data_IF_886466060903
#
_entry.id   IF_886466060903
#
_cell.length_a   1.000
_cell.length_b   1.000
_cell.length_c   1.000
_cell.angle_alpha   90.00
_cell.angle_beta   90.00
_cell.angle_gamma   90.00
#
_symmetry.space_group_name_H-M   'P 1'
#
loop_
_entity.id
_entity.type
_entity.pdbx_description
1 polymer ?
#
# COMPACT_ATOMS: atom_id res chain seq x y z
N UNK A 1 -70.99 44.55 38.99
CA UNK A 1 -70.39 43.53 38.84
C UNK A 1 -68.86 43.90 38.95
N UNK A 2 -67.84 44.06 39.38
CA UNK A 2 -66.77 44.54 39.88
C UNK A 2 -65.72 43.11 39.97
N UNK A 3 -65.13 42.46 39.07
CA UNK A 3 -64.45 41.16 39.37
C UNK A 3 -62.61 41.59 39.41
N UNK A 4 -62.22 41.25 40.58
CA UNK A 4 -60.69 41.62 40.91
C UNK A 4 -59.98 40.45 40.58
N UNK A 5 -58.95 41.15 39.63
CA UNK A 5 -58.00 40.77 39.00
C UNK A 5 -56.38 40.32 40.57
N UNK A 6 -56.20 39.61 41.15
CA UNK A 6 -55.09 39.79 42.19
C UNK A 6 -53.84 39.01 41.92
N UNK A 7 -52.62 40.30 41.62
CA UNK A 7 -51.26 39.67 41.18
C UNK A 7 -50.48 38.85 42.45
N UNK A 8 -50.15 37.49 42.11
CA UNK A 8 -49.06 37.14 42.72
C UNK A 8 -47.35 37.57 42.10
N UNK A 9 -47.08 37.77 42.94
CA UNK A 9 -45.53 38.12 42.91
C UNK A 9 -44.81 36.51 42.92
N UNK A 10 -43.93 36.28 42.21
CA UNK A 10 -43.02 34.91 42.60
C UNK A 10 -41.59 35.63 42.62
N UNK A 11 -41.14 35.59 43.41
CA UNK A 11 -39.77 36.02 44.07
C UNK A 11 -38.93 35.16 43.36
N UNK A 12 -37.55 35.49 42.11
CA UNK A 12 -36.79 34.53 41.90
C UNK A 12 -35.27 34.68 42.62
N UNK A 13 -35.13 33.70 43.08
CA UNK A 13 -33.57 33.49 43.74
C UNK A 13 -32.53 33.46 42.51
N UNK A 14 -31.23 34.63 42.40
CA UNK A 14 -30.44 34.29 41.62
C UNK A 14 -29.50 33.32 42.61
N UNK A 15 -29.14 32.48 41.60
CA UNK A 15 -27.74 31.54 42.10
C UNK A 15 -27.07 32.06 41.43
N UNK A 16 -25.46 32.49 41.74
CA UNK A 16 -24.36 33.00 41.59
C UNK A 16 -23.40 31.72 41.61
N UNK A 17 -23.48 31.13 40.35
CA UNK A 17 -22.27 29.90 40.08
C UNK A 17 -20.34 30.59 40.31
N UNK A 18 -20.05 30.79 41.07
CA UNK A 18 -18.31 31.17 40.84
C UNK A 18 -17.76 30.11 39.99
N UNK A 19 -17.27 30.44 39.36
CA UNK A 19 -16.15 29.84 38.00
C UNK A 19 -15.01 29.93 38.31
N UNK A 20 -14.64 28.88 39.30
CA UNK A 20 -13.39 28.23 39.58
C UNK A 20 -12.40 28.05 38.20
N UNK A 21 -11.17 28.72 37.87
CA UNK A 21 -10.76 28.93 36.56
C UNK A 21 -9.63 27.81 36.82
N UNK A 22 -9.79 26.62 36.70
CA UNK A 22 -8.70 25.33 37.19
C UNK A 22 -7.80 25.42 35.85
N UNK A 23 -6.39 25.85 35.91
CA UNK A 23 -5.42 25.87 34.81
C UNK A 23 -5.40 24.13 34.34
N UNK A 24 -5.10 24.13 33.03
CA UNK A 24 -4.90 22.63 32.30
C UNK A 24 -3.39 22.41 32.35
N UNK A 25 -3.35 22.11 33.65
CA UNK A 25 -1.84 20.76 33.69
C UNK A 25 -2.36 19.80 33.20
N UNK A 26 -1.47 19.45 31.70
CA UNK A 26 -1.06 18.49 31.22
C UNK A 26 -0.83 17.71 32.23
N UNK A 27 -1.44 16.20 32.58
CA UNK A 27 -1.34 14.75 33.22
C UNK A 27 0.00 14.76 33.03
N UNK A 28 1.15 14.40 33.75
CA UNK A 28 2.47 13.96 33.54
C UNK A 28 2.39 12.55 33.00
N UNK A 29 2.94 12.56 31.44
CA UNK A 29 2.80 11.40 31.19
C UNK A 29 4.20 10.52 31.34
N UNK A 30 4.35 9.42 31.14
CA UNK A 30 5.27 8.25 31.58
C UNK A 30 6.46 8.56 30.39
N UNK A 31 6.00 9.58 29.25
CA UNK A 31 7.55 9.85 28.40
C UNK A 31 7.72 11.58 28.35
N UNK A 32 7.92 11.80 29.22
CA UNK A 32 7.89 13.32 29.68
C UNK A 32 9.20 13.71 30.61
N UNK A 33 9.58 12.77 31.03
CA UNK A 33 10.96 12.78 31.99
C UNK A 33 12.33 12.65 30.60
N UNK A 34 11.43 11.96 29.43
CA UNK A 34 12.42 11.61 28.13
C UNK A 34 12.69 13.07 27.53
N UNK A 35 11.31 13.94 27.58
CA UNK A 35 11.29 15.08 26.63
C UNK A 35 12.43 16.38 27.94
N UNK A 36 12.09 16.40 28.46
CA UNK A 36 12.73 17.15 30.26
C UNK A 36 14.45 17.15 29.74
N UNK A 37 14.78 15.79 29.78
CA UNK A 37 16.00 15.99 29.90
C UNK A 37 16.85 15.52 28.56
N UNK A 38 15.93 15.07 27.14
CA UNK A 38 16.89 15.02 25.84
C UNK A 38 16.35 16.10 24.98
N UNK A 39 15.16 16.84 24.93
CA UNK A 39 14.42 17.28 24.02
C UNK A 39 14.38 18.84 24.23
N UNK A 40 13.76 19.07 25.24
CA UNK A 40 13.69 20.71 25.86
C UNK A 40 14.45 21.57 25.84
N UNK A 41 15.75 21.19 26.30
CA UNK A 41 17.22 22.14 25.91
C UNK A 41 17.10 23.05 24.46
N UNK A 42 16.70 22.03 23.49
CA UNK A 42 16.51 22.62 22.13
C UNK A 42 15.08 23.31 21.35
N UNK A 43 14.43 22.50 22.14
CA UNK A 43 13.02 22.56 21.59
C UNK A 43 11.63 23.17 22.70
N UNK A 44 11.87 24.01 23.31
CA UNK A 44 11.07 24.48 24.87
C UNK A 44 11.34 26.17 24.43
N UNK A 45 10.86 27.03 25.10
CA UNK A 45 10.82 28.12 25.39
C UNK A 45 12.44 29.18 25.12
N UNK A 46 13.55 28.68 25.72
CA UNK A 46 14.43 29.44 25.19
C UNK A 46 15.18 29.27 24.01
N UNK A 47 14.86 27.78 23.35
CA UNK A 47 15.28 27.69 22.03
C UNK A 47 14.00 26.84 21.17
N UNK A 48 14.28 27.02 20.02
CA UNK A 48 13.19 26.32 19.07
C UNK A 48 13.90 26.01 17.69
N UNK A 49 14.52 25.11 17.76
CA UNK A 49 15.09 24.32 16.94
C UNK A 49 14.10 23.75 15.76
N UNK A 50 14.48 23.90 14.74
CA UNK A 50 14.21 23.31 13.60
C UNK A 50 12.75 23.36 13.61
N UNK A 51 12.00 24.77 14.07
CA UNK A 51 10.71 25.60 14.27
C UNK A 51 9.88 24.20 15.20
N UNK A 52 10.07 23.69 15.65
CA UNK A 52 9.01 23.04 16.41
C UNK A 52 9.76 23.12 17.79
N UNK A 53 8.69 23.41 19.02
CA UNK A 53 8.14 23.78 20.28
C UNK A 53 7.48 22.53 21.30
N UNK A 54 7.92 20.98 21.60
CA UNK A 54 7.48 20.18 22.03
C UNK A 54 6.96 20.79 23.19
N UNK A 55 7.29 21.86 23.53
CA UNK A 55 6.92 22.18 24.86
C UNK A 55 4.89 22.91 24.87
N UNK A 56 4.62 23.22 23.30
CA UNK A 56 3.39 23.28 23.44
C UNK A 56 2.40 22.49 22.71
N UNK A 57 3.26 21.09 22.11
CA UNK A 57 2.39 20.40 21.18
C UNK A 57 1.19 20.13 22.46
N UNK A 58 -0.11 19.37 21.81
CA UNK A 58 -0.93 18.70 22.79
C UNK A 58 -0.48 17.46 23.24
N UNK A 59 -0.98 17.26 24.57
CA UNK A 59 -0.89 15.89 24.72
C UNK A 59 -2.22 14.99 24.67
N UNK A 60 -3.05 16.09 24.86
CA UNK A 60 -4.45 14.99 23.94
C UNK A 60 -4.78 14.69 22.91
N UNK A 61 -4.18 13.24 22.44
CA UNK A 61 -3.98 12.77 21.69
C UNK A 61 -5.85 12.65 21.28
N UNK A 62 -6.83 12.70 21.81
CA UNK A 62 -8.04 12.46 21.00
C UNK A 62 -8.58 13.91 20.21
N UNK A 63 -7.96 14.45 20.14
CA UNK A 63 -7.98 15.92 19.55
C UNK A 63 -7.28 15.67 18.37
N UNK A 64 -5.92 15.28 18.33
CA UNK A 64 -5.35 14.71 17.28
C UNK A 64 -4.30 16.20 16.78
N UNK A 65 -4.75 16.96 16.77
CA UNK A 65 -4.00 18.36 16.37
C UNK A 65 -2.38 17.94 15.89
N UNK A 66 -1.91 17.54 16.97
CA UNK A 66 -0.17 18.02 16.86
C UNK A 66 0.04 16.36 17.08
N UNK A 67 -0.60 15.45 15.87
CA UNK A 67 -0.26 14.04 16.19
C UNK A 67 0.79 13.82 15.45
N UNK A 68 0.96 14.91 13.77
CA UNK A 68 1.86 14.17 12.97
C UNK A 68 3.08 15.06 13.97
N UNK A 69 3.13 16.11 14.55
CA UNK A 69 4.56 16.36 14.82
C UNK A 69 4.85 14.86 16.08
N UNK A 70 4.19 14.57 16.82
CA UNK A 70 4.67 13.74 17.44
C UNK A 70 5.06 12.28 16.84
N UNK A 71 4.71 12.05 15.92
CA UNK A 71 4.94 11.24 14.81
C UNK A 71 6.47 11.46 14.30
N UNK A 72 6.73 12.53 14.04
CA UNK A 72 8.15 12.95 13.91
C UNK A 72 8.86 13.11 14.71
N UNK A 73 8.41 13.36 15.93
CA UNK A 73 9.36 13.21 16.95
C UNK A 73 9.85 11.88 17.08
N UNK A 74 8.89 10.65 17.00
CA UNK A 74 9.22 9.36 17.05
C UNK A 74 10.08 9.03 16.12
N UNK A 75 9.36 9.12 14.76
CA UNK A 75 10.63 8.64 13.59
C UNK A 75 12.17 9.78 13.30
N UNK A 76 12.58 10.41 14.40
CA UNK A 76 13.72 11.49 14.40
C UNK A 76 14.50 11.07 15.28
N UNK A 77 13.95 10.47 16.53
CA UNK A 77 14.42 9.36 17.62
C UNK A 77 15.00 7.81 17.39
N UNK A 78 13.60 7.20 16.60
CA UNK A 78 14.21 6.43 15.88
C UNK A 78 15.07 5.88 15.02
N UNK A 79 15.59 6.95 14.20
CA UNK A 79 16.41 6.81 13.29
C UNK A 79 17.92 7.56 13.95
N UNK A 80 17.91 8.44 15.16
CA UNK A 80 18.74 8.64 15.97
C UNK A 80 19.93 10.07 15.33
N UNK A 81 19.02 10.44 14.89
CA UNK A 81 19.00 11.67 14.57
C UNK A 81 19.29 13.08 15.29
N UNK A 82 17.84 12.48 16.41
CA UNK A 82 17.77 13.51 17.21
C UNK A 82 18.48 12.34 18.70
N UNK A 83 18.94 12.83 19.52
CA UNK A 83 19.78 14.45 20.09
C UNK A 83 20.76 14.57 19.05
N UNK A 84 21.43 15.51 18.52
CA UNK A 84 22.55 16.12 17.51
C UNK A 84 23.75 15.55 18.06
N UNK A 85 24.32 15.43 16.99
CA UNK A 85 25.75 15.30 17.23
C UNK A 85 26.51 15.22 18.76
N UNK A 86 26.54 16.73 18.96
CA UNK A 86 26.91 17.59 19.75
C UNK A 86 26.47 17.68 21.57
N UNK A 87 25.34 16.52 21.38
CA UNK A 87 24.70 16.57 23.09
C UNK A 87 25.08 14.97 23.36
N UNK A 88 24.51 14.65 24.52
CA UNK A 88 24.74 13.04 25.27
C UNK A 88 23.44 12.31 24.21
N UNK A 89 23.59 11.35 23.84
CA UNK A 89 22.59 11.04 23.14
C UNK A 89 22.00 9.75 24.50
N UNK A 90 20.79 9.19 24.15
CA UNK A 90 19.86 8.33 24.93
C UNK A 90 20.64 7.03 24.85
N UNK A 91 19.98 6.16 26.07
CA UNK A 91 20.44 4.48 25.39
C UNK A 91 19.09 4.19 24.81
N UNK A 92 19.70 3.41 24.30
CA UNK A 92 18.29 2.62 23.02
C UNK A 92 17.43 1.69 23.92
N UNK A 93 17.48 1.66 25.49
CA UNK A 93 16.48 0.84 26.13
C UNK A 93 15.69 2.30 27.02
N UNK A 94 16.45 3.39 26.94
CA UNK A 94 15.10 5.11 27.16
C UNK A 94 15.08 5.51 25.12
N UNK A 95 15.66 5.12 24.50
CA UNK A 95 14.44 5.00 23.40
C UNK A 95 13.30 4.15 23.39
N UNK A 96 13.58 3.09 23.11
CA UNK A 96 12.60 2.01 22.95
C UNK A 96 11.42 2.26 23.97
N UNK A 97 11.72 2.47 25.46
CA UNK A 97 10.72 3.30 26.37
C UNK A 97 10.21 4.44 25.81
N UNK A 98 10.43 5.40 25.60
CA UNK A 98 10.02 6.89 24.88
C UNK A 98 9.04 6.34 23.64
N UNK A 99 9.68 5.97 22.97
CA UNK A 99 9.06 5.41 21.56
C UNK A 99 7.63 4.52 21.99
N UNK A 100 7.88 3.57 22.75
CA UNK A 100 6.89 2.59 22.85
C UNK A 100 5.57 3.46 24.03
N UNK A 101 5.60 4.14 24.92
CA UNK A 101 5.02 5.22 25.39
C UNK A 101 4.41 6.24 24.88
N UNK A 102 4.46 6.92 23.81
CA UNK A 102 4.42 7.55 23.02
C UNK A 102 3.36 7.25 21.61
N UNK A 103 4.00 6.45 21.00
CA UNK A 103 2.97 5.13 20.24
C UNK A 103 1.76 4.71 20.79
N UNK A 104 1.49 3.98 21.90
CA UNK A 104 0.76 4.12 22.58
C UNK A 104 -0.48 5.03 22.88
N UNK A 105 -0.23 6.14 23.24
CA UNK A 105 -0.68 7.26 23.04
C UNK A 105 -1.58 7.89 21.57
N UNK A 106 -0.40 7.62 20.97
CA UNK A 106 -0.92 8.34 19.63
C UNK A 106 -2.03 6.80 19.25
N UNK A 107 -1.66 5.94 19.20
CA UNK A 107 -2.67 4.49 18.80
C UNK A 107 -4.20 4.62 19.89
N UNK A 108 -4.12 4.83 20.78
CA UNK A 108 -5.35 5.43 21.80
C UNK A 108 -6.02 6.39 21.45
N UNK A 109 -5.35 7.40 21.16
CA UNK A 109 -5.89 8.66 20.27
C UNK A 109 -6.55 8.32 19.17
N UNK A 110 -5.96 7.92 18.36
CA UNK A 110 -6.78 7.65 16.98
C UNK A 110 -7.55 6.65 16.76
N UNK A 111 -7.02 5.82 18.01
CA UNK A 111 -8.90 4.53 18.39
C UNK A 111 -9.66 5.60 18.83
N UNK A 112 -9.67 6.20 19.77
CA UNK A 112 -10.81 7.07 20.05
C UNK A 112 -11.65 8.31 18.93
N UNK A 113 -10.70 8.69 18.66
CA UNK A 113 -11.07 9.25 16.69
C UNK A 113 -11.80 8.39 16.46
N UNK A 114 -11.29 7.36 15.96
CA UNK A 114 -11.93 6.60 14.90
C UNK A 114 -13.86 6.24 15.83
N UNK A 115 -13.17 5.60 16.89
CA UNK A 115 -14.89 5.28 17.75
C UNK A 115 -15.98 6.76 18.11
N UNK A 116 -15.50 7.25 17.65
CA UNK A 116 -15.75 9.06 17.83
C UNK A 116 -16.91 9.72 16.43
N UNK A 117 -16.30 8.68 15.04
CA UNK A 117 -16.91 8.68 14.03
C UNK A 117 -18.03 8.19 13.52
N UNK A 118 -18.83 8.92 13.08
CA UNK A 118 -20.43 8.35 12.78
C UNK A 118 -20.05 6.89 12.23
N UNK A 119 -20.91 5.92 11.90
CA UNK A 119 -20.80 4.74 10.46
C UNK A 119 -20.52 5.57 9.78
N UNK A 120 -19.28 4.74 9.14
CA UNK A 120 -19.14 5.00 7.51
C UNK A 120 -20.66 4.43 7.02
N UNK A 121 -21.09 5.02 5.80
CA UNK A 121 -22.08 4.52 5.27
C UNK A 121 -21.37 3.79 3.78
N UNK A 122 -21.12 2.65 3.80
CA UNK A 122 -20.69 1.74 2.42
C UNK A 122 -22.01 2.13 1.64
N UNK A 123 -21.63 3.05 0.64
CA UNK A 123 -22.20 3.19 -0.51
C UNK A 123 -21.85 2.32 -1.71
N UNK A 124 -23.16 2.51 -2.77
CA UNK A 124 -22.74 1.59 -4.11
C UNK A 124 -22.46 3.17 -4.82
N UNK A 125 -21.78 3.07 -6.17
CA UNK A 125 -21.83 3.94 -7.15
C UNK A 125 -23.16 4.27 -7.63
N UNK A 126 -23.59 5.32 -8.02
CA UNK A 126 -24.48 5.81 -8.56
C UNK A 126 -24.58 5.54 -9.97
N UNK A 127 -25.72 5.57 -10.84
CA UNK A 127 -25.83 4.79 -12.50
C UNK A 127 -24.91 5.65 -13.20
N UNK A 128 -24.57 6.82 -12.71
CA UNK A 128 -23.45 7.41 -13.35
C UNK A 128 -22.32 6.98 -13.12
N UNK A 129 -21.90 6.97 -12.14
CA UNK A 129 -20.41 6.87 -11.46
C UNK A 129 -19.78 5.21 -12.45
N UNK A 130 -20.96 4.63 -12.04
CA UNK A 130 -20.77 3.39 -12.58
C UNK A 130 -20.11 3.49 -14.23
N UNK A 131 -21.34 4.32 -14.79
CA UNK A 131 -21.36 4.25 -16.40
C UNK A 131 -19.93 4.61 -16.75
N UNK A 132 -19.42 5.78 -16.00
CA UNK A 132 -18.25 6.49 -16.27
C UNK A 132 -17.02 6.06 -15.73
N UNK A 133 -17.04 4.72 -14.85
CA UNK A 133 -15.97 3.97 -14.49
C UNK A 133 -16.23 2.90 -15.38
N UNK A 134 -16.84 2.42 -15.74
CA UNK A 134 -17.31 1.15 -16.88
C UNK A 134 -16.28 1.57 -18.19
N UNK A 135 -16.76 2.61 -18.62
CA UNK A 135 -15.76 3.52 -19.47
C UNK A 135 -14.32 3.76 -19.20
N UNK A 136 -13.84 4.29 -18.47
CA UNK A 136 -13.18 4.62 -18.25
C UNK A 136 -11.91 3.03 -18.13
N UNK A 137 -12.06 2.32 -17.61
CA UNK A 137 -11.22 0.75 -16.80
C UNK A 137 -11.68 0.23 -18.54
N UNK A 138 -13.04 -0.17 -19.12
CA UNK A 138 -12.69 -0.95 -20.00
C UNK A 138 -13.41 -0.53 -21.47
N UNK A 139 -13.69 0.40 -21.73
CA UNK A 139 -13.67 1.43 -22.97
C UNK A 139 -15.16 1.22 -22.96
N UNK A 140 -16.09 0.18 -22.37
CA UNK A 140 -17.05 -0.07 -22.92
C UNK A 140 -18.10 0.85 -22.85
N UNK A 141 -18.62 1.37 -23.55
CA UNK A 141 -20.30 2.50 -23.41
C UNK A 141 -21.20 1.37 -23.12
N UNK A 142 -21.76 1.81 -21.66
CA UNK A 142 -23.20 0.90 -20.87
C UNK A 142 -24.12 1.89 -20.60
N UNK A 143 -25.40 1.64 -20.49
CA UNK A 143 -26.02 2.85 -20.31
C UNK A 143 -27.10 2.46 -18.82
N UNK A 144 -26.66 2.51 -17.99
CA UNK A 144 -27.33 2.11 -16.48
C UNK A 144 -29.36 2.27 -16.17
N UNK A 145 -29.42 3.35 -17.80
CA UNK A 145 -31.03 4.06 -17.20
C UNK A 145 -31.51 3.38 -18.14
N UNK A 146 -31.22 2.28 -18.81
CA UNK A 146 -32.17 1.46 -19.61
C UNK A 146 -33.16 0.72 -18.76
N UNK A 147 -34.00 0.55 -19.33
CA UNK A 147 -35.49 -0.19 -18.82
C UNK A 147 -34.63 -1.75 -17.89
N UNK A 148 -34.85 -1.91 -16.66
CA UNK A 148 -33.90 -3.18 -16.58
C UNK A 148 -32.84 -3.15 -16.15
N UNK A 149 -32.17 -2.52 -16.27
CA UNK A 149 -30.56 -2.15 -16.24
C UNK A 149 -30.76 -2.07 -14.46
N UNK A 150 -29.22 -1.29 -14.17
CA UNK A 150 -29.45 -0.68 -12.57
C UNK A 150 -31.21 0.21 -12.28
N UNK A 151 -31.25 0.38 -10.67
CA UNK A 151 -31.87 0.80 -10.20
C UNK A 151 -31.89 2.41 -10.27
N UNK A 152 -32.39 3.29 -10.23
CA UNK A 152 -32.96 4.63 -10.56
C UNK A 152 -32.53 4.89 -8.61
N UNK A 153 -31.18 5.88 -8.85
CA UNK A 153 -30.32 6.54 -7.70
C UNK A 153 -31.44 7.60 -7.26
N UNK A 154 -31.83 7.58 -5.81
CA UNK A 154 -32.49 8.48 -4.91
C UNK A 154 -32.04 9.46 -5.35
N UNK A 155 -32.60 11.11 -5.91
CA UNK A 155 -32.45 12.66 -5.81
C UNK A 155 -32.83 13.13 -4.67
N UNK A 156 -32.03 13.51 -4.19
CA UNK A 156 -32.38 14.81 -2.68
C UNK A 156 -32.13 16.13 -3.55
N UNK A 157 -32.91 17.17 -3.95
CA UNK A 157 -32.48 18.41 -4.36
C UNK A 157 -31.51 18.50 -5.36
N UNK A 158 -32.01 17.44 -6.28
CA UNK A 158 -31.27 17.63 -7.71
C UNK A 158 -29.85 16.68 -7.57
N UNK A 159 -29.14 16.56 -6.36
CA UNK A 159 -27.99 15.51 -5.82
C UNK A 159 -28.69 14.12 -6.17
N UNK A 160 -27.43 13.18 -6.73
CA UNK A 160 -27.82 11.63 -6.96
C UNK A 160 -26.68 11.33 -6.18
N UNK A 161 -25.34 11.89 -5.89
CA UNK A 161 -24.33 11.12 -5.36
C UNK A 161 -24.51 11.58 -3.31
N UNK A 162 -25.28 10.83 -3.09
CA UNK A 162 -25.72 11.10 -1.71
C UNK A 162 -25.53 9.38 -0.65
N UNK A 163 -23.95 9.52 0.22
CA UNK A 163 -24.20 8.33 0.77
C UNK A 163 -24.67 7.42 1.56
N UNK A 164 -25.72 8.58 2.35
CA UNK A 164 -26.59 7.86 3.28
C UNK A 164 -27.83 7.17 1.89
N UNK A 165 -28.00 7.39 1.16
CA UNK A 165 -29.33 6.93 0.35
C UNK A 165 -28.88 5.99 -0.97
N UNK A 166 -27.53 5.65 -1.18
CA UNK A 166 -26.98 5.14 -2.03
C UNK A 166 -26.19 3.91 -1.27
N UNK A 167 -27.62 3.19 -0.71
CA UNK A 167 -27.43 1.69 0.28
C UNK A 167 -27.41 0.87 -0.74
N UNK A 168 -26.81 -0.26 -0.78
CA UNK A 168 -26.79 -1.47 -1.44
C UNK A 168 -28.03 -2.89 -1.00
N UNK A 169 -28.70 -3.07 -1.86
CA UNK A 169 -30.27 -4.20 -1.53
C UNK A 169 -29.97 -5.49 -2.18
N UNK A 170 -30.43 -6.60 -2.02
CA UNK A 170 -30.35 -7.62 -2.82
C UNK A 170 -30.74 -7.09 -4.33
N UNK A 171 -31.46 -6.66 -4.83
CA UNK A 171 -32.15 -6.19 -6.15
C UNK A 171 -30.90 -5.55 -6.60
N UNK A 172 -30.16 -4.47 -6.23
CA UNK A 172 -29.01 -3.72 -6.79
C UNK A 172 -28.06 -4.54 -6.72
N UNK A 173 -27.47 -5.47 -6.14
CA UNK A 173 -25.97 -6.44 -6.20
C UNK A 173 -26.77 -7.69 -7.51
N UNK A 174 -27.94 -8.11 -8.21
CA UNK A 174 -28.28 -9.04 -8.72
C UNK A 174 -28.40 -8.11 -10.08
N UNK A 175 -28.53 -6.98 -10.33
CA UNK A 175 -28.27 -5.79 -11.06
C UNK A 175 -27.17 -5.57 -11.57
N UNK A 176 -26.37 -5.50 -10.81
CA UNK A 176 -24.90 -4.93 -10.56
C UNK A 176 -24.11 -6.16 -11.25
N UNK A 177 -24.52 -7.38 -10.99
CA UNK A 177 -23.84 -8.72 -12.05
C UNK A 177 -24.20 -8.53 -13.15
N UNK A 178 -25.41 -8.51 -13.21
CA UNK A 178 -25.96 -8.85 -14.59
C UNK A 178 -25.25 -7.76 -15.56
N UNK A 179 -25.01 -6.58 -14.91
CA UNK A 179 -24.56 -5.08 -15.46
C UNK A 179 -22.95 -5.95 -15.56
N UNK A 180 -22.26 -6.17 -15.08
CA UNK A 180 -21.00 -6.59 -15.24
C UNK A 180 -20.55 -8.06 -16.29
N UNK A 181 -21.54 -8.71 -16.25
CA UNK A 181 -21.79 -9.71 -17.30
C UNK A 181 -21.81 -9.05 -18.99
N UNK A 182 -22.85 -8.03 -19.18
CA UNK A 182 -22.86 -7.45 -20.27
C UNK A 182 -21.97 -6.24 -20.58
N UNK A 183 -21.10 -6.11 -19.45
CA UNK A 183 -19.85 -5.07 -19.91
C UNK A 183 -18.77 -6.14 -20.18
N UNK A 184 -18.34 -6.89 -19.82
CA UNK A 184 -17.43 -8.14 -19.98
C UNK A 184 -17.49 -8.78 -21.39
N UNK A 185 -18.76 -8.80 -21.25
CA UNK A 185 -18.91 -9.82 -23.04
C UNK A 185 -18.75 -8.74 -23.82
N UNK A 186 -19.05 -7.23 -23.58
CA UNK A 186 -18.25 -6.28 -24.51
C UNK A 186 -17.04 -5.69 -24.57
N UNK A 187 -16.71 -5.57 -23.82
CA UNK A 187 -15.68 -5.65 -23.09
C UNK A 187 -14.37 -7.04 -24.26
N UNK A 188 -14.70 -7.89 -23.21
CA UNK A 188 -13.79 -8.74 -24.34
C UNK A 188 -14.88 -9.90 -24.89
N UNK A 189 -15.45 -9.40 -26.57
CA UNK A 189 -15.53 -10.02 -27.13
C UNK A 189 -15.49 -11.38 -27.84
N UNK A 190 -15.89 -12.78 -27.32
CA UNK A 190 -14.79 -14.10 -27.37
C UNK A 190 -14.54 -14.20 -29.42
N UNK A 191 -14.64 -13.38 -29.83
CA UNK A 191 -13.87 -12.93 -31.26
C UNK A 191 -12.43 -12.18 -31.20
N UNK A 192 -12.32 -11.66 -30.22
CA UNK A 192 -10.77 -10.94 -30.20
C UNK A 192 -9.33 -11.35 -29.12
N UNK A 193 -9.57 -11.91 -28.63
CA UNK A 193 -8.76 -12.33 -27.50
C UNK A 193 -8.14 -13.85 -28.07
N UNK A 194 -6.94 -14.16 -28.75
CA UNK A 194 -6.60 -14.84 -28.43
C UNK A 194 -6.21 -15.48 -26.40
N UNK A 195 -6.54 -16.22 -25.50
CA UNK A 195 -6.75 -16.07 -24.73
C UNK A 195 -4.64 -16.49 -23.76
N UNK A 196 -4.28 -15.33 -23.53
CA UNK A 196 -2.94 -16.08 -22.76
C UNK A 196 -3.63 -17.09 -21.16
N UNK A 197 -3.52 -18.55 -21.91
CA UNK A 197 -3.68 -19.05 -21.00
C UNK A 197 -2.84 -19.44 -19.67
N UNK A 198 -2.86 -19.12 -18.60
CA UNK A 198 -2.14 -20.07 -17.64
C UNK A 198 -2.75 -21.28 -17.17
N UNK A 199 -1.91 -22.09 -18.26
CA UNK A 199 -2.17 -23.17 -17.35
C UNK A 199 -1.21 -23.83 -16.96
N UNK A 200 -1.36 -24.92 -15.64
CA UNK A 200 -0.96 -25.53 -14.62
C UNK A 200 0.45 -26.36 -15.65
N UNK A 201 1.06 -26.37 -16.17
CA UNK A 201 1.91 -27.66 -17.30
C UNK A 201 2.65 -28.48 -16.08
N UNK A 202 3.16 -29.23 -16.42
CA UNK A 202 3.90 -30.84 -15.76
C UNK A 202 5.12 -30.89 -17.20
N UNK A 203 5.85 -31.69 -16.76
CA UNK A 203 7.00 -31.71 -17.54
C UNK A 203 6.75 -32.52 -18.88
N UNK A 204 4.89 -32.99 -18.94
CA UNK A 204 4.79 -33.57 -20.09
C UNK A 204 4.19 -33.02 -21.14
N UNK A 205 3.95 -31.49 -21.08
CA UNK A 205 3.75 -30.81 -21.90
C UNK A 205 4.66 -30.06 -22.48
N UNK A 206 6.03 -30.04 -21.98
CA UNK A 206 7.10 -29.87 -22.95
C UNK A 206 7.35 -30.75 -24.41
N UNK A 207 7.12 -31.78 -23.93
CA UNK A 207 7.21 -32.93 -24.78
C UNK A 207 5.98 -32.61 -25.78
N UNK A 208 4.87 -32.71 -25.27
CA UNK A 208 3.74 -32.45 -26.17
C UNK A 208 3.93 -31.28 -27.53
N UNK A 209 4.09 -29.94 -26.83
CA UNK A 209 5.36 -28.60 -27.21
C UNK A 209 6.10 -29.40 -28.69
N UNK A 210 6.91 -30.03 -28.16
CA UNK A 210 7.74 -30.13 -29.03
C UNK A 210 7.05 -31.32 -30.14
N UNK A 211 6.11 -32.15 -29.59
CA UNK A 211 5.54 -33.23 -30.96
C UNK A 211 4.58 -32.14 -31.51
N UNK A 212 4.15 -30.84 -31.33
CA UNK A 212 3.14 -30.11 -32.10
C UNK A 212 4.18 -29.37 -32.50
N UNK A 213 5.82 -29.51 -32.61
CA UNK A 213 6.49 -28.19 -33.28
C UNK A 213 5.80 -27.05 -32.80
N UNK A 214 5.09 -26.59 -31.32
CA UNK A 214 5.26 -25.05 -31.23
C UNK A 214 6.26 -24.71 -29.92
N UNK A 215 7.16 -25.89 -29.47
CA UNK A 215 8.32 -25.41 -28.30
C UNK A 215 9.13 -24.32 -29.08
N UNK A 216 9.20 -24.38 -30.86
CA UNK A 216 10.36 -23.17 -30.99
C UNK A 216 9.44 -21.66 -30.86
N UNK A 217 8.26 -21.84 -30.70
CA UNK A 217 7.40 -20.50 -30.91
C UNK A 217 7.46 -20.32 -29.55
N UNK A 218 7.31 -21.02 -28.74
CA UNK A 218 7.36 -21.13 -26.89
C UNK A 218 8.01 -20.96 -25.89
N UNK A 219 8.57 -19.50 -25.64
CA UNK A 219 9.56 -19.81 -24.34
C UNK A 219 8.94 -20.00 -23.09
N UNK A 220 9.45 -21.10 -22.35
CA UNK A 220 9.02 -21.10 -21.24
C UNK A 220 10.23 -21.04 -20.32
N UNK A 221 9.82 -20.29 -19.32
CA UNK A 221 11.30 -19.94 -18.07
C UNK A 221 10.49 -20.40 -16.72
N UNK A 222 11.23 -21.07 -16.31
CA UNK A 222 10.91 -20.68 -14.46
C UNK A 222 12.03 -20.20 -14.06
N UNK A 223 12.01 -19.76 -12.80
CA UNK A 223 12.89 -18.90 -12.12
C UNK A 223 12.71 -18.94 -11.08
N UNK A 224 13.71 -18.96 -10.00
CA UNK A 224 13.82 -18.25 -8.95
C UNK A 224 14.65 -16.88 -8.27
N UNK A 225 14.00 -16.27 -7.19
CA UNK A 225 14.62 -14.94 -6.92
C UNK A 225 15.71 -15.19 -5.89
N UNK A 226 15.69 -16.38 -5.50
CA UNK A 226 17.02 -16.56 -4.20
C UNK A 226 17.25 -18.07 -4.38
N UNK A 227 18.43 -18.72 -3.72
CA UNK A 227 18.81 -19.23 -3.32
C UNK A 227 18.94 -20.29 -2.14
N UNK A 228 18.81 -20.96 -1.42
CA UNK A 228 19.47 -21.32 -0.05
C UNK A 228 21.07 -21.28 -0.09
N UNK A 229 21.31 -20.40 1.01
CA UNK A 229 22.47 -21.47 1.69
C UNK A 229 23.20 -22.94 2.26
N UNK A 230 23.69 -23.60 1.90
CA UNK A 230 24.26 -24.75 2.13
C UNK A 230 23.81 -24.79 4.14
N UNK A 231 24.83 -23.66 4.73
CA UNK A 231 24.56 -23.70 6.22
C UNK A 231 23.17 -22.87 6.89
N UNK A 232 23.13 -23.02 8.02
CA UNK A 232 21.96 -22.76 8.47
C UNK A 232 22.63 -21.22 9.77
N UNK A 233 22.15 -20.36 9.61
CA UNK A 233 21.82 -18.64 10.31
C UNK A 233 22.00 -19.23 11.84
N UNK A 234 22.16 -18.25 12.76
CA UNK A 234 22.58 -18.64 14.51
C UNK A 234 21.38 -19.12 14.91
N UNK A 235 20.13 -18.41 14.40
CA UNK A 235 18.19 -18.71 14.71
C UNK A 235 17.85 -19.88 13.91
N UNK A 236 18.84 -20.54 13.60
CA UNK A 236 18.56 -22.42 13.21
C UNK A 236 17.44 -22.37 11.55
N UNK A 237 17.49 -20.94 10.87
CA UNK A 237 16.84 -20.50 9.87
C UNK A 237 17.76 -21.34 8.35
N UNK A 238 17.69 -20.94 7.40
CA UNK A 238 18.87 -20.63 5.99
C UNK A 238 18.15 -19.43 5.80
N UNK A 239 19.10 -18.61 5.39
CA UNK A 239 18.84 -16.94 5.11
C UNK A 239 19.00 -16.97 3.27
N UNK A 240 19.18 -15.83 2.60
CA UNK A 240 18.93 -16.01 1.68
C UNK A 240 20.48 -16.12 0.51
N UNK A 241 20.20 -17.22 -0.51
CA UNK A 241 22.15 -16.90 -0.99
C UNK A 241 21.26 -16.45 -2.69
N UNK A 242 21.45 -14.87 -2.67
CA UNK A 242 21.52 -13.99 -4.42
C UNK A 242 22.85 -14.27 -4.86
N UNK A 243 23.85 -14.17 -4.50
CA UNK A 243 25.07 -14.91 -5.63
C UNK A 243 25.21 -15.93 -6.32
N UNK A 244 24.77 -16.86 -6.21
CA UNK A 244 24.31 -17.96 -7.34
C UNK A 244 23.34 -18.89 -7.08
N UNK A 245 22.25 -18.87 -8.09
CA UNK A 245 20.98 -19.99 -7.93
C UNK A 245 20.69 -20.46 -9.49
N UNK A 246 19.88 -21.23 -9.57
CA UNK A 246 19.52 -21.74 -10.87
C UNK A 246 17.88 -21.39 -11.49
N UNK A 247 18.00 -20.77 -12.51
CA UNK A 247 17.38 -20.62 -13.67
C UNK A 247 17.04 -21.69 -15.00
N UNK A 248 15.45 -21.75 -15.99
CA UNK A 248 15.40 -23.14 -16.54
C UNK A 248 14.81 -22.60 -17.72
N UNK A 249 15.48 -22.15 -18.67
CA UNK A 249 14.86 -21.79 -19.96
C UNK A 249 14.44 -23.39 -20.84
N UNK A 250 13.30 -23.61 -21.55
CA UNK A 250 13.11 -24.06 -22.43
C UNK A 250 11.98 -23.76 -24.01
N UNK A 251 12.68 -24.29 -25.04
CA UNK A 251 12.04 -23.25 -25.75
C UNK A 251 12.22 -22.17 -26.52
N UNK A 252 11.50 -21.58 -27.19
CA UNK A 252 11.94 -20.16 -27.52
C UNK A 252 12.62 -20.30 -29.27
N UNK A 253 13.06 -21.34 -29.53
CA UNK A 253 14.13 -21.39 -30.72
C UNK A 253 15.65 -21.27 -29.91
N UNK A 254 15.66 -21.25 -28.54
CA UNK A 254 16.99 -21.21 -28.18
C UNK A 254 17.69 -22.59 -28.47
N UNK A 255 19.30 -22.65 -28.55
CA UNK A 255 20.35 -23.92 -28.37
C UNK A 255 20.08 -24.01 -27.05
N UNK A 256 19.32 -25.15 -27.31
CA UNK A 256 19.44 -25.69 -25.96
C UNK A 256 21.13 -26.53 -25.09
N UNK A 257 21.64 -26.31 -24.51
CA UNK A 257 23.03 -27.09 -24.15
C UNK A 257 23.12 -27.66 -22.84
N UNK A 258 21.83 -27.67 -22.24
CA UNK A 258 21.84 -28.61 -20.65
C UNK A 258 22.25 -27.65 -19.52
N UNK A 259 22.98 -27.76 -19.05
CA UNK A 259 23.64 -26.61 -17.82
C UNK A 259 24.51 -25.79 -18.42
N UNK A 260 24.10 -24.58 -18.03
CA UNK A 260 25.25 -23.00 -18.22
C UNK A 260 25.62 -22.79 -16.91
N UNK A 261 26.65 -22.36 -16.87
CA UNK A 261 27.26 -22.01 -15.79
C UNK A 261 27.78 -22.98 -14.55
N UNK A 262 28.69 -22.45 -13.63
CA UNK A 262 28.95 -23.85 -12.37
C UNK A 262 29.52 -23.13 -11.59
N UNK A 263 28.69 -23.55 -10.70
CA UNK A 263 28.88 -23.54 -9.22
C UNK A 263 29.99 -24.08 -8.50
N UNK A 264 30.50 -24.08 -7.24
CA UNK A 264 31.49 -24.52 -6.69
C UNK A 264 30.87 -25.99 -5.82
N UNK A 265 31.01 -26.70 -5.14
CA UNK A 265 30.17 -27.70 -4.91
C UNK A 265 29.09 -27.36 -3.61
N UNK A 266 29.18 -26.64 -3.14
CA UNK A 266 28.08 -25.84 -2.06
C UNK A 266 27.57 -24.98 -2.59
N UNK A 267 27.23 -24.65 -3.95
CA UNK A 267 26.46 -23.85 -4.86
C UNK A 267 26.35 -22.54 -4.36
N UNK A 268 28.14 -21.95 -3.81
CA UNK A 268 27.83 -20.72 -3.17
C UNK A 268 28.61 -19.86 -4.02
N UNK A 269 29.48 -19.94 -4.52
CA UNK A 269 30.35 -19.54 -5.68
C UNK A 269 30.31 -19.71 -7.31
N UNK A 270 30.31 -18.34 -8.02
CA UNK A 270 30.25 -19.06 -9.31
C UNK A 270 31.80 -19.45 -9.91
N UNK A 271 32.00 -20.58 -10.29
CA UNK A 271 33.07 -20.85 -10.60
C UNK A 271 33.47 -20.75 -12.38
N UNK A 272 32.54 -21.16 -13.40
CA UNK A 272 32.87 -20.71 -14.65
C UNK A 272 30.99 -20.25 -15.44
N UNK A 273 31.39 -19.59 -16.32
CA UNK A 273 30.48 -19.22 -17.35
C UNK A 273 29.69 -18.37 -16.85
N UNK A 274 29.78 -17.12 -15.60
CA UNK A 274 28.66 -16.46 -15.10
C UNK A 274 27.87 -15.29 -15.67
N UNK A 275 26.73 -15.07 -15.89
CA UNK A 275 25.91 -14.33 -16.31
C UNK A 275 24.35 -13.44 -15.21
N UNK A 276 24.90 -12.24 -15.13
CA UNK A 276 24.04 -11.66 -14.25
C UNK A 276 22.46 -11.73 -14.37
N UNK A 277 21.60 -11.56 -13.24
CA UNK A 277 20.46 -11.19 -13.68
C UNK A 277 19.70 -10.87 -14.93
N UNK A 278 20.37 -9.23 -15.37
CA UNK A 278 20.08 -8.46 -16.44
C UNK A 278 20.48 -9.02 -17.72
N UNK A 279 21.38 -10.18 -17.74
CA UNK A 279 21.76 -10.68 -19.06
C UNK A 279 20.50 -11.70 -18.93
N UNK A 280 20.16 -12.08 -18.03
CA UNK A 280 18.82 -13.70 -18.15
C UNK A 280 17.95 -12.65 -18.55
N UNK A 281 17.51 -11.97 -18.30
CA UNK A 281 16.42 -11.50 -19.07
C UNK A 281 16.26 -10.51 -19.83
N UNK A 282 17.29 -9.86 -20.85
CA UNK A 282 17.51 -9.96 -21.84
C UNK A 282 17.26 -10.57 -22.54
N UNK A 283 17.90 -11.88 -22.42
CA UNK A 283 18.14 -12.96 -23.12
C UNK A 283 16.50 -13.35 -23.42
N UNK A 284 15.91 -13.57 -22.01
CA UNK A 284 14.35 -13.89 -22.32
C UNK A 284 14.10 -13.14 -23.44
N UNK A 285 14.09 -11.13 -23.26
CA UNK A 285 13.82 -10.62 -24.44
C UNK A 285 13.78 -11.05 -25.87
N UNK A 286 15.41 -10.76 -25.92
CA UNK A 286 15.48 -11.39 -27.08
C UNK A 286 14.72 -12.31 -27.58
N UNK A 287 14.86 -13.39 -26.87
CA UNK A 287 14.18 -14.93 -27.59
C UNK A 287 12.88 -14.63 -27.83
N UNK A 288 11.77 -13.81 -27.11
CA UNK A 288 10.60 -13.21 -27.74
C UNK A 288 10.65 -12.09 -28.82
N UNK A 289 11.68 -11.84 -29.14
CA UNK A 289 11.78 -10.51 -30.28
C UNK A 289 11.36 -9.21 -30.02
N UNK A 290 11.31 -9.13 -28.42
CA UNK A 290 11.44 -7.74 -27.73
C UNK A 290 12.62 -6.92 -27.57
N UNK A 291 12.22 -5.94 -27.72
CA UNK A 291 13.79 -4.72 -27.59
C UNK A 291 14.14 -4.53 -26.66
N UNK A 292 15.44 -5.33 -25.80
CA UNK A 292 15.57 -5.29 -24.87
C UNK A 292 16.47 -4.01 -24.41
N UNK A 293 16.80 -3.17 -25.33
CA UNK A 293 17.80 -2.07 -25.61
C UNK A 293 17.18 -0.74 -25.31
N UNK A 294 15.79 -0.96 -25.15
CA UNK A 294 14.38 0.49 -25.23
C UNK A 294 14.28 0.58 -24.36
N UNK A 295 13.74 1.87 -23.80
CA UNK A 295 13.13 2.65 -22.55
C UNK A 295 11.49 1.94 -22.54
N UNK A 296 10.95 1.78 -21.67
CA UNK A 296 9.37 2.35 -21.58
C UNK A 296 9.53 3.53 -21.21
N UNK A 297 8.14 4.08 -21.89
CA UNK A 297 7.60 5.51 -21.18
C UNK A 297 6.62 5.80 -20.55
N UNK A 298 6.25 6.08 -19.46
CA UNK A 298 5.34 6.60 -18.74
C UNK A 298 5.25 8.28 -17.90
N UNK A 299 4.70 9.17 -18.99
CA UNK A 299 5.79 10.33 -18.91
C UNK A 299 7.05 10.94 -19.80
N UNK A 300 7.40 11.59 -18.89
CA UNK A 300 9.04 12.04 -19.36
C UNK A 300 10.24 11.37 -18.89
N UNK A 301 9.93 10.29 -17.43
CA UNK A 301 10.81 9.57 -16.88
C UNK A 301 11.10 8.10 -18.21
N UNK A 302 12.28 8.07 -18.56
CA UNK A 302 12.68 6.82 -19.26
C UNK A 302 12.42 5.65 -18.16
N UNK A 303 11.77 4.80 -18.35
CA UNK A 303 11.96 3.35 -17.61
C UNK A 303 12.61 2.26 -18.67
N UNK A 304 13.82 1.69 -18.26
CA UNK A 304 14.54 0.68 -19.72
C UNK A 304 14.12 -0.96 -18.82
N UNK A 305 13.42 -1.28 -20.32
CA UNK A 305 13.02 -2.16 -20.39
C UNK A 305 13.90 -3.69 -20.52
N UNK A 306 15.11 -3.57 -19.90
CA UNK A 306 16.08 -4.26 -19.31
C UNK A 306 17.17 -3.40 -17.91
N UNK A 307 17.73 -3.96 -17.30
CA UNK A 307 18.43 -3.08 -16.50
C UNK A 307 20.13 -3.14 -17.08
N UNK A 308 20.03 -2.99 -18.12
CA UNK A 308 21.43 -2.88 -19.60
C UNK A 308 21.96 -3.85 -19.71
N UNK A 309 21.22 -5.07 -19.31
CA UNK A 309 21.88 -6.65 -19.96
C UNK A 309 21.68 -6.98 -21.06
N UNK A 310 22.87 -7.68 -21.59
CA UNK A 310 23.66 -8.04 -22.68
C UNK A 310 22.89 -9.49 -23.00
N UNK A 311 21.95 -10.21 -23.99
CA UNK A 311 21.36 -12.05 -24.06
C UNK A 311 23.18 -12.78 -23.86
N UNK A 312 22.69 -13.65 -23.55
CA UNK A 312 23.24 -14.32 -23.53
C UNK A 312 23.51 -15.25 -25.21
N UNK A 313 24.54 -14.99 -25.90
CA UNK A 313 24.76 -14.87 -26.94
C UNK A 313 25.19 -16.73 -27.19
N UNK A 314 25.33 -17.47 -26.25
CA UNK A 314 25.43 -18.97 -26.73
C UNK A 314 24.09 -19.80 -26.42
N UNK A 315 23.57 -19.28 -26.22
CA UNK A 315 21.81 -19.81 -26.31
C UNK A 315 21.26 -19.21 -27.39
N UNK A 316 21.49 -18.24 -28.06
CA UNK A 316 21.15 -18.42 -29.64
C UNK A 316 21.86 -18.91 -30.99
N UNK A 317 21.27 -19.48 -32.02
CA UNK A 317 21.56 -20.22 -32.92
C UNK A 317 22.55 -19.47 -34.14
#
# INVERSE_FOLDING_TARGET
MTFCFRFRSSFAAALTASLAFAGAGFAAEPYDAFLEKHCISCHGPEKEKGDLRIDQLSRDFKLGADTHHWAEVIEQVNSGEMPPKKEKKPTQEEIAAFVTSLDSRIKEGRAARMAARPAVAHYRLSRKEYQNTVYDLLGVRYDPAKPGELNEDTRWHGFERIGSELSLSPSHVDRYYRAAELVLERAFPAAAAGEARKLRKTGAEIRDLEAKKLLDKTLIVITTEFGLPPEFDSDGGRGHQGSAFSCVLAGGGLRHCGAWGETDELSKEIVANPFSVPDFFATICAAVGVDYGKNLYDGDRPVPVTDQGSPIEALFA
#
